data_IF_266911601233
#
_entry.id   IF_266911601233
#
_cell.length_a   1.000
_cell.length_b   1.000
_cell.length_c   1.000
_cell.angle_alpha   90.00
_cell.angle_beta   90.00
_cell.angle_gamma   90.00
#
_symmetry.space_group_name_H-M   'P 1'
#
loop_
_entity.id
_entity.type
_entity.pdbx_description
1 polymer ?
#
# COMPACT_ATOMS: atom_id res chain seq x y z
N UNK A 1 -21.57 11.05 67.52
CA UNK A 1 -21.30 11.47 66.33
C UNK A 1 -20.68 10.98 64.84
N UNK A 2 -18.98 11.11 65.46
CA UNK A 2 -18.18 10.43 64.66
C UNK A 2 -18.55 8.73 63.94
N UNK A 3 -19.37 8.06 64.65
CA UNK A 3 -19.27 6.72 64.14
C UNK A 3 -20.12 7.01 63.20
N UNK A 4 -21.16 7.91 63.08
CA UNK A 4 -22.33 7.51 62.18
C UNK A 4 -21.60 8.26 60.58
N UNK A 5 -20.77 9.11 60.60
CA UNK A 5 -19.84 9.84 59.32
C UNK A 5 -19.17 8.65 58.65
N UNK A 6 -18.66 7.41 58.95
CA UNK A 6 -17.57 6.58 59.25
C UNK A 6 -18.59 5.83 57.69
N UNK A 7 -19.86 5.52 57.30
CA UNK A 7 -20.37 4.57 56.03
C UNK A 7 -20.15 5.77 54.93
N UNK A 8 -20.78 6.69 55.13
CA UNK A 8 -20.98 8.01 54.13
C UNK A 8 -19.01 8.02 53.97
N UNK A 9 -18.21 7.89 54.39
CA UNK A 9 -16.81 8.15 54.21
C UNK A 9 -16.27 7.35 53.12
N UNK A 10 -16.49 6.62 53.57
CA UNK A 10 -16.05 5.12 52.94
C UNK A 10 -17.03 4.98 51.93
N UNK A 11 -18.65 5.12 52.10
CA UNK A 11 -19.05 5.33 50.22
C UNK A 11 -18.39 5.78 49.05
N UNK A 12 -17.78 7.42 49.70
CA UNK A 12 -17.31 8.55 48.64
C UNK A 12 -15.96 7.84 48.37
N UNK A 13 -15.15 7.70 49.19
CA UNK A 13 -13.92 6.79 48.65
C UNK A 13 -14.26 5.75 47.85
N UNK A 14 -14.97 4.63 48.23
CA UNK A 14 -15.31 3.61 46.97
C UNK A 14 -15.67 4.22 45.29
N UNK A 15 -16.61 5.25 45.59
CA UNK A 15 -16.80 6.04 44.39
C UNK A 15 -15.42 6.07 43.76
N UNK A 16 -14.98 7.35 44.48
CA UNK A 16 -13.70 8.02 43.84
C UNK A 16 -13.05 6.93 43.43
N UNK A 17 -12.41 5.92 43.85
CA UNK A 17 -11.50 4.32 43.48
C UNK A 17 -11.94 3.76 42.69
N UNK A 18 -13.59 3.80 41.96
CA UNK A 18 -13.65 3.17 41.14
C UNK A 18 -14.00 4.03 40.14
N UNK A 19 -14.08 5.45 40.14
CA UNK A 19 -14.03 6.16 38.98
C UNK A 19 -12.31 6.74 38.62
N UNK A 20 -11.55 6.31 39.41
CA UNK A 20 -9.95 6.51 39.16
C UNK A 20 -9.56 5.27 38.42
N UNK A 21 -10.23 4.12 39.05
CA UNK A 21 -9.86 2.53 38.14
C UNK A 21 -10.65 2.74 36.68
N UNK A 22 -11.93 3.28 36.29
CA UNK A 22 -12.08 3.55 35.18
C UNK A 22 -11.55 4.33 34.22
N UNK A 23 -11.48 5.60 34.65
CA UNK A 23 -10.46 6.35 33.59
C UNK A 23 -9.10 5.97 33.64
N UNK A 24 -8.12 5.51 34.81
CA UNK A 24 -7.45 4.55 34.00
C UNK A 24 -7.39 3.70 33.19
N UNK A 25 -8.55 2.96 33.04
CA UNK A 25 -9.20 2.01 31.39
C UNK A 25 -9.14 2.98 30.49
N UNK A 26 -10.01 3.84 30.26
CA UNK A 26 -10.12 5.24 29.23
C UNK A 26 -8.91 5.84 28.61
N UNK A 27 -8.07 6.36 29.55
CA UNK A 27 -6.70 6.42 29.49
C UNK A 27 -5.63 5.40 28.31
N UNK A 28 -6.01 4.30 28.72
CA UNK A 28 -5.25 3.20 28.00
C UNK A 28 -5.81 2.90 26.10
N UNK A 29 -7.41 2.84 26.31
CA UNK A 29 -8.00 2.82 25.20
C UNK A 29 -8.04 4.05 24.02
N UNK A 30 -8.02 5.43 24.57
CA UNK A 30 -7.33 6.37 23.66
C UNK A 30 -6.19 6.04 22.42
N UNK A 31 -5.29 5.79 23.05
CA UNK A 31 -3.89 5.56 22.37
C UNK A 31 -4.07 4.88 21.55
N UNK A 32 -4.89 4.13 21.66
CA UNK A 32 -5.54 3.11 20.11
C UNK A 32 -6.69 4.16 19.22
N UNK A 33 -7.53 4.63 19.70
CA UNK A 33 -8.54 5.45 18.72
C UNK A 33 -7.47 6.23 17.55
N UNK A 34 -6.45 6.77 18.19
CA UNK A 34 -5.63 8.09 17.48
C UNK A 34 -4.97 7.64 16.38
N UNK A 35 -4.71 5.69 16.30
CA UNK A 35 -4.02 5.34 15.94
C UNK A 35 -4.78 4.56 14.45
N UNK A 36 -6.21 5.24 13.95
CA UNK A 36 -6.60 4.61 13.45
C UNK A 36 -6.40 5.50 11.88
N UNK A 37 -6.46 6.69 12.34
CA UNK A 37 -6.29 7.56 10.90
C UNK A 37 -5.18 7.71 10.25
N UNK A 38 -3.79 6.48 10.88
CA UNK A 38 -2.37 6.98 9.90
C UNK A 38 -2.63 5.41 9.27
N UNK A 39 -3.16 5.06 7.95
CA UNK A 39 -2.94 3.93 7.66
C UNK A 39 -1.55 3.54 7.36
N UNK A 40 -1.63 2.43 8.87
CA UNK A 40 -0.16 1.77 8.40
C UNK A 40 -1.17 0.42 7.54
N UNK A 41 -1.11 1.60 6.46
CA UNK A 41 -0.55 0.44 5.04
C UNK A 41 1.09 0.12 5.37
N UNK A 42 1.08 -1.08 5.11
CA UNK A 42 2.60 -1.76 5.10
C UNK A 42 2.30 -1.68 3.32
N UNK A 43 2.68 -0.73 3.03
CA UNK A 43 3.61 -0.49 1.87
C UNK A 43 4.60 -1.31 2.27
N UNK A 44 4.29 -2.27 1.18
CA UNK A 44 5.90 -3.42 1.23
C UNK A 44 6.59 -3.14 1.63
N UNK A 45 7.74 -2.67 2.27
CA UNK A 45 8.99 -2.51 2.63
C UNK A 45 10.15 -2.99 1.63
N UNK A 46 10.39 -2.08 0.72
CA UNK A 46 10.76 -2.03 -0.46
C UNK A 46 11.82 -3.10 -0.38
N UNK A 47 11.43 -3.77 -1.45
CA UNK A 47 12.10 -5.80 -0.95
C UNK A 47 13.37 -5.71 -1.64
N UNK A 48 14.73 -5.91 -1.12
CA UNK A 48 15.87 -6.38 -2.03
C UNK A 48 15.27 -7.79 -2.92
N UNK A 49 14.96 -7.52 -4.28
CA UNK A 49 14.06 -8.70 -4.65
C UNK A 49 15.77 -9.74 -5.10
N UNK A 50 15.65 -10.75 -5.22
CA UNK A 50 17.20 -11.66 -5.58
C UNK A 50 16.29 -12.49 -6.71
N UNK A 51 15.35 -12.64 -7.24
CA UNK A 51 14.75 -12.84 -8.22
C UNK A 51 15.43 -12.58 -9.29
N UNK A 52 16.02 -13.14 -10.40
CA UNK A 52 16.84 -12.62 -11.37
C UNK A 52 15.71 -13.63 -12.92
N UNK A 53 16.31 -13.44 -14.22
CA UNK A 53 15.47 -13.86 -15.40
C UNK A 53 15.55 -15.28 -15.79
N UNK A 54 16.97 -15.86 -15.10
CA UNK A 54 17.24 -17.22 -15.14
C UNK A 54 16.76 -18.07 -14.26
N UNK A 55 15.61 -17.33 -13.41
CA UNK A 55 14.25 -17.88 -12.24
C UNK A 55 13.05 -17.99 -13.35
N UNK A 56 13.20 -17.12 -14.14
CA UNK A 56 12.04 -17.38 -14.89
C UNK A 56 11.87 -18.70 -16.61
N UNK A 57 10.80 -19.68 -16.09
CA UNK A 57 11.30 -20.41 -17.36
C UNK A 57 10.23 -19.76 -18.56
N UNK A 58 10.95 -19.97 -20.09
CA UNK A 58 10.21 -19.23 -20.81
C UNK A 58 9.52 -17.95 -21.44
N UNK A 59 8.33 -17.81 -21.77
CA UNK A 59 8.21 -16.14 -21.69
C UNK A 59 9.23 -15.56 -22.71
N UNK A 60 10.37 -15.84 -23.74
CA UNK A 60 11.44 -15.32 -24.20
C UNK A 60 11.13 -14.03 -24.58
N UNK A 61 10.40 -13.96 -25.74
CA UNK A 61 9.82 -12.80 -26.44
C UNK A 61 9.57 -11.81 -24.99
N UNK A 62 8.66 -11.56 -24.37
CA UNK A 62 8.56 -11.25 -23.11
C UNK A 62 9.52 -10.89 -21.95
N UNK A 63 10.53 -11.31 -22.13
CA UNK A 63 11.94 -11.39 -21.32
C UNK A 63 12.72 -10.12 -22.12
N UNK A 64 12.90 -10.88 -23.17
CA UNK A 64 13.99 -9.84 -24.61
C UNK A 64 12.92 -8.54 -24.51
N UNK A 65 11.71 -7.79 -24.67
CA UNK A 65 11.24 -6.20 -24.41
C UNK A 65 11.51 -5.79 -22.90
N UNK A 66 11.66 -6.47 -21.67
CA UNK A 66 11.92 -6.41 -20.42
C UNK A 66 13.23 -5.69 -20.15
N UNK A 67 14.21 -6.44 -20.86
CA UNK A 67 15.80 -5.76 -21.22
C UNK A 67 15.82 -5.03 -21.42
N UNK A 68 15.02 -4.30 -22.67
CA UNK A 68 15.22 -2.99 -22.42
C UNK A 68 15.18 -1.94 -21.36
N UNK A 69 14.16 -2.16 -20.52
CA UNK A 69 13.73 -1.98 -19.31
C UNK A 69 14.51 -1.69 -18.33
N UNK A 70 15.28 -3.22 -18.34
CA UNK A 70 16.12 -3.43 -17.13
C UNK A 70 17.49 -2.11 -17.48
N UNK A 71 17.86 -2.78 -18.32
CA UNK A 71 19.20 -1.50 -19.37
C UNK A 71 18.82 0.00 -18.83
N UNK A 72 17.78 0.39 -19.10
CA UNK A 72 17.08 1.91 -18.74
C UNK A 72 17.45 2.34 -17.70
N UNK A 73 16.92 1.22 -16.33
CA UNK A 73 16.72 1.00 -15.15
C UNK A 73 18.45 1.35 -14.52
N UNK A 74 18.99 0.49 -15.31
CA UNK A 74 20.53 0.86 -15.12
C UNK A 74 21.47 1.78 -15.16
N UNK A 75 21.03 2.61 -16.37
CA UNK A 75 21.65 3.40 -16.67
C UNK A 75 20.41 4.64 -17.83
N UNK A 76 20.13 5.23 -16.82
CA UNK A 76 18.85 6.37 -17.39
C UNK A 76 19.43 7.15 -17.68
N UNK A 77 20.70 7.76 -17.81
CA UNK A 77 21.43 8.77 -18.00
C UNK A 77 21.52 8.91 -19.49
N UNK A 78 22.29 7.06 -20.11
CA UNK A 78 22.30 7.45 -21.11
C UNK A 78 21.42 7.82 -22.91
N UNK A 79 19.86 7.31 -21.78
CA UNK A 79 18.57 7.20 -22.80
C UNK A 79 18.30 9.02 -22.60
N UNK A 80 17.97 9.37 -21.17
CA UNK A 80 18.14 10.94 -21.19
C UNK A 80 18.48 11.70 -22.12
N UNK A 81 19.96 11.49 -22.21
CA UNK A 81 21.28 12.70 -23.28
C UNK A 81 20.82 12.25 -24.61
N UNK A 82 19.97 10.87 -24.73
CA UNK A 82 19.87 10.71 -26.69
C UNK A 82 18.74 11.07 -26.72
N UNK A 83 17.79 12.01 -26.02
CA UNK A 83 16.35 12.24 -26.11
C UNK A 83 15.70 11.16 -26.27
N UNK A 84 15.76 10.13 -25.83
CA UNK A 84 14.51 9.23 -25.61
C UNK A 84 13.25 9.51 -24.16
N UNK A 85 12.13 9.11 -25.16
CA UNK A 85 11.05 9.39 -24.00
C UNK A 85 10.78 7.70 -23.47
N UNK A 86 11.65 7.63 -22.24
CA UNK A 86 11.00 6.51 -21.27
C UNK A 86 9.87 6.18 -21.47
N UNK A 87 9.93 4.55 -21.31
CA UNK A 87 8.50 4.16 -21.24
C UNK A 87 7.61 4.21 -19.93
N UNK A 88 6.79 4.74 -19.67
CA UNK A 88 5.71 4.87 -18.81
C UNK A 88 6.18 3.90 -17.62
N UNK A 89 5.67 2.88 -18.47
CA UNK A 89 5.26 1.46 -17.46
C UNK A 89 4.53 0.70 -18.96
N UNK A 90 5.13 -0.78 -17.83
CA UNK A 90 4.80 -1.74 -18.36
C UNK A 90 3.59 -2.85 -18.62
N UNK A 91 2.63 -3.17 -18.71
CA UNK A 91 1.07 -3.69 -18.66
C UNK A 91 1.29 -5.41 -19.31
N UNK A 92 1.92 -6.62 -18.10
CA UNK A 92 1.99 -7.85 -18.27
C UNK A 92 0.26 -7.98 -18.09
N UNK A 93 -0.12 -8.70 -20.04
CA UNK A 93 -1.19 -9.51 -20.05
C UNK A 93 -1.31 -10.85 -20.07
N UNK A 94 -1.97 -11.50 -19.62
CA UNK A 94 -1.96 -13.00 -19.85
C UNK A 94 -2.86 -13.50 -19.11
N UNK A 95 -3.03 -15.32 -19.22
CA UNK A 95 -3.71 -15.73 -18.07
C UNK A 95 -3.26 -16.05 -16.79
N UNK A 96 -4.01 -16.12 -15.66
CA UNK A 96 -3.60 -16.63 -14.64
C UNK A 96 -2.54 -17.62 -14.67
N UNK A 97 -1.39 -17.53 -13.46
CA UNK A 97 -0.54 -18.95 -13.42
C UNK A 97 0.38 -18.59 -14.56
N UNK A 98 0.77 -17.72 -15.30
CA UNK A 98 1.32 -18.00 -16.48
C UNK A 98 2.74 -16.74 -16.05
N UNK A 99 3.20 -16.38 -14.75
CA UNK A 99 4.22 -16.03 -13.89
C UNK A 99 4.23 -14.53 -13.83
N UNK A 100 3.29 -13.50 -14.30
CA UNK A 100 3.34 -12.29 -14.51
C UNK A 100 4.44 -11.23 -13.39
N UNK A 101 3.33 -11.56 -12.34
CA UNK A 101 4.39 -11.48 -10.93
C UNK A 101 5.67 -12.02 -10.97
N UNK A 102 6.22 -13.28 -11.24
CA UNK A 102 7.50 -13.76 -10.93
C UNK A 102 8.27 -13.21 -11.86
N UNK A 103 7.76 -12.06 -13.18
CA UNK A 103 8.54 -11.78 -14.02
C UNK A 103 8.79 -10.48 -13.29
N UNK A 104 7.68 -9.66 -13.21
CA UNK A 104 8.10 -8.26 -12.77
C UNK A 104 9.00 -8.48 -11.28
N UNK A 105 9.11 -9.51 -10.41
CA UNK A 105 10.30 -9.68 -9.28
C UNK A 105 11.59 -9.34 -10.58
N UNK A 106 11.73 -10.52 -11.11
CA UNK A 106 13.05 -10.92 -11.89
C UNK A 106 13.48 -9.59 -12.63
N UNK A 107 12.70 -8.46 -13.11
CA UNK A 107 12.96 -7.46 -13.68
C UNK A 107 13.99 -6.39 -12.86
N UNK A 108 13.26 -6.44 -11.22
CA UNK A 108 13.50 -5.85 -10.71
C UNK A 108 14.59 -6.51 -9.66
N UNK A 109 14.93 -7.50 -9.88
CA UNK A 109 16.41 -8.35 -9.08
C UNK A 109 17.03 -8.07 -10.22
N UNK A 110 17.03 -7.95 -11.79
CA UNK A 110 18.34 -7.86 -13.04
C UNK A 110 18.41 -6.50 -12.93
N UNK A 111 17.84 -5.53 -12.58
CA UNK A 111 17.82 -3.68 -12.51
C UNK A 111 18.60 -3.71 -11.08
N UNK A 112 18.59 -4.69 -10.31
CA UNK A 112 18.79 -3.91 -8.76
C UNK A 112 18.38 -3.19 -8.14
N UNK A 113 17.13 -2.91 -8.17
CA UNK A 113 15.98 -1.45 -7.76
C UNK A 113 15.31 -2.26 -6.69
N UNK A 114 14.54 -1.13 -6.19
CA UNK A 114 14.05 -1.12 -5.07
C UNK A 114 12.56 -2.01 -5.46
N UNK A 115 11.35 -2.96 -5.13
CA UNK A 115 10.53 -3.45 -5.85
C UNK A 115 9.15 -3.42 -5.09
N UNK A 116 8.33 -2.21 -5.04
CA UNK A 116 6.89 -2.04 -4.62
C UNK A 116 6.13 -2.86 -4.93
N UNK A 117 5.18 -3.56 -4.11
CA UNK A 117 4.19 -4.72 -4.56
C UNK A 117 2.81 -4.44 -3.84
N UNK A 118 2.03 -4.03 -4.70
CA UNK A 118 0.44 -3.82 -4.26
C UNK A 118 -0.45 -4.45 -5.20
N UNK A 119 -1.58 -5.22 -4.09
CA UNK A 119 -2.56 -5.13 -5.46
C UNK A 119 -3.88 -4.20 -5.65
N UNK A 120 -4.18 -4.42 -6.80
CA UNK A 120 -5.36 -3.21 -7.06
C UNK A 120 -6.69 -3.24 -6.41
N UNK A 121 -6.71 -4.53 -6.05
CA UNK A 121 -7.73 -5.05 -4.89
C UNK A 121 -7.65 -3.91 -3.30
N UNK A 122 -6.53 -3.19 -2.92
CA UNK A 122 -6.46 -2.79 -1.69
C UNK A 122 -6.54 -1.52 -1.86
N UNK A 123 -6.80 -0.86 -3.15
CA UNK A 123 -7.29 0.87 -3.27
C UNK A 123 -9.24 0.91 -3.32
N UNK A 124 -9.11 -0.49 -3.55
CA UNK A 124 -11.01 -0.30 -3.28
C UNK A 124 -11.34 -0.61 -1.75
N UNK A 125 -11.76 0.04 -1.28
CA UNK A 125 -12.34 0.53 0.31
C UNK A 125 -14.12 0.93 0.17
N UNK A 126 -14.52 0.73 1.88
CA UNK A 126 -15.48 0.81 1.76
C UNK A 126 -15.49 2.95 2.43
N UNK A 127 -14.70 2.65 2.64
CA UNK A 127 -14.33 4.33 2.76
C UNK A 127 -13.52 5.50 2.26
N UNK A 128 -14.84 6.53 1.58
CA UNK A 128 -14.23 7.51 0.22
C UNK A 128 -12.99 8.07 1.30
N UNK A 129 -11.86 8.30 -0.07
CA UNK A 129 -10.66 8.72 0.24
C UNK A 129 -9.80 7.74 0.93
N UNK A 130 -9.58 7.14 0.84
CA UNK A 130 -8.65 5.90 1.79
C UNK A 130 -7.86 5.29 0.50
N UNK A 131 -8.73 5.13 -0.36
CA UNK A 131 -7.61 4.39 -1.49
C UNK A 131 -6.83 5.46 -2.79
N UNK A 132 -7.29 6.61 -2.70
CA UNK A 132 -6.57 7.93 -3.26
C UNK A 132 -5.25 7.99 -1.97
N UNK A 133 -5.52 8.36 -0.88
CA UNK A 133 -4.39 8.33 0.03
C UNK A 133 -3.54 7.63 0.00
N UNK A 134 -3.49 6.24 -0.55
CA UNK A 134 -2.94 4.62 -0.43
C UNK A 134 -2.25 5.09 -1.85
N UNK A 135 -2.42 5.48 -2.98
CA UNK A 135 -2.19 5.99 -4.25
C UNK A 135 -0.91 6.60 -4.16
N UNK A 136 -1.72 8.13 -3.50
CA UNK A 136 -0.58 8.99 -2.95
C UNK A 136 0.56 8.73 -2.07
N UNK A 137 0.76 7.86 -1.03
CA UNK A 137 1.60 7.52 -0.39
C UNK A 137 2.61 6.55 -0.86
N UNK A 138 1.98 5.78 -1.54
CA UNK A 138 2.90 4.81 -2.63
C UNK A 138 3.75 5.40 -3.46
N UNK A 139 3.72 6.74 -4.15
CA UNK A 139 4.17 6.82 -4.99
C UNK A 139 5.09 8.40 -4.34
N UNK A 140 5.07 8.94 -3.35
CA UNK A 140 5.65 9.49 -2.59
C UNK A 140 6.90 8.32 -1.77
N UNK A 141 6.69 7.56 -1.21
CA UNK A 141 7.65 6.39 -0.96
C UNK A 141 8.15 5.57 -2.18
N UNK A 142 7.88 5.72 -3.11
CA UNK A 142 8.56 4.99 -4.57
C UNK A 142 9.92 6.23 -4.98
N UNK A 143 9.04 7.24 -5.11
CA UNK A 143 10.17 8.85 -5.86
C UNK A 143 11.41 8.72 -5.03
N UNK A 144 11.29 8.87 -2.98
CA UNK A 144 12.07 9.11 -2.28
C UNK A 144 13.12 7.89 -2.51
N UNK A 145 12.52 6.34 -3.00
CA UNK A 145 13.68 5.44 -3.49
C UNK A 145 13.92 4.93 -4.89
N UNK A 146 14.05 6.08 -5.97
CA UNK A 146 14.28 6.37 -6.99
C UNK A 146 15.67 6.39 -7.38
N UNK A 147 16.05 4.91 -8.00
CA UNK A 147 15.24 4.42 -9.23
C UNK A 147 14.87 3.15 -8.63
N UNK A 148 13.04 2.96 -8.59
CA UNK A 148 12.35 2.06 -8.25
C UNK A 148 11.48 1.28 -9.15
N UNK A 149 10.87 -0.01 -9.36
CA UNK A 149 9.94 -0.54 -9.52
C UNK A 149 8.50 -0.52 -8.72
N UNK A 150 7.49 -0.43 -9.46
CA UNK A 150 5.99 0.10 -9.27
C UNK A 150 5.34 -1.38 -9.26
N UNK A 151 5.11 -2.37 -8.88
CA UNK A 151 3.97 -3.31 -9.60
C UNK A 151 3.16 -3.21 -8.49
N UNK A 152 2.07 -3.10 -10.03
CA UNK A 152 0.28 -3.26 -9.69
C UNK A 152 -0.18 -4.32 -10.21
N UNK A 153 -0.32 -5.27 -9.17
CA UNK A 153 -1.53 -6.92 -9.38
C UNK A 153 -2.53 -6.64 -9.62
N UNK A 154 -3.28 -7.05 -10.10
CA UNK A 154 -5.00 -7.37 -10.56
C UNK A 154 -5.45 -5.76 -10.50
N UNK A 155 -4.11 -4.88 -11.56
CA UNK A 155 -4.88 -3.57 -11.66
C UNK A 155 -6.94 -3.80 -12.60
N UNK A 156 -7.36 -4.89 -13.08
CA UNK A 156 -8.56 -4.75 -13.58
C UNK A 156 -9.32 -4.45 -12.48
N UNK A 157 -9.22 -5.03 -11.42
CA UNK A 157 -10.28 -4.30 -10.04
C UNK A 157 -10.79 -2.77 -10.19
N UNK A 158 -9.69 -2.06 -10.09
CA UNK A 158 -9.81 -0.82 -10.29
C UNK A 158 -9.89 -0.14 -11.58
N UNK A 159 -9.58 -0.74 -12.77
CA UNK A 159 -9.16 -0.23 -13.98
C UNK A 159 -11.11 -0.41 -15.01
N UNK A 160 -11.88 -1.29 -14.47
CA UNK A 160 -13.11 -1.47 -15.09
C UNK A 160 -13.98 0.46 -15.40
N UNK A 161 -13.85 0.53 -16.33
CA UNK A 161 -15.13 1.18 -17.34
C UNK A 161 -16.14 1.39 -16.41
N UNK A 162 -16.43 2.75 -15.77
CA UNK A 162 -17.83 3.13 -15.23
C UNK A 162 -18.96 2.52 -16.06
N UNK A 163 -19.72 1.41 -16.05
CA UNK A 163 -20.97 1.25 -17.16
C UNK A 163 -21.88 2.13 -16.84
N UNK A 164 -22.55 2.87 -17.74
CA UNK A 164 -23.86 3.15 -17.68
C UNK A 164 -25.06 2.04 -17.63
N UNK A 165 -24.82 1.97 -16.69
CA UNK A 165 -25.94 0.26 -15.61
C UNK A 165 -26.36 0.68 -14.46
N UNK A 166 -27.70 1.09 -13.89
CA UNK A 166 -28.32 1.53 -13.13
C UNK A 166 -28.30 0.47 -12.45
N UNK A 167 -27.30 -0.34 -11.18
CA UNK A 167 -27.35 -0.79 -9.79
C UNK A 167 -25.92 -0.80 -9.24
N UNK A 168 -26.22 -0.87 -7.53
CA UNK A 168 -25.07 -0.79 -6.74
C UNK A 168 -23.68 -0.29 -6.36
N UNK A 169 -24.19 0.99 -5.73
CA UNK A 169 -22.89 1.34 -4.52
C UNK A 169 -21.69 1.49 -4.82
N UNK A 170 -21.75 2.71 -6.20
CA UNK A 170 -20.38 3.20 -6.06
C UNK A 170 -20.05 4.58 -4.89
N UNK A 171 -19.57 4.51 -4.31
CA UNK A 171 -19.36 5.85 -3.11
C UNK A 171 -18.65 6.72 -4.26
N UNK A 172 -18.76 7.83 -4.46
CA UNK A 172 -18.11 8.73 -5.72
C UNK A 172 -16.97 9.35 -4.24
N UNK A 173 -16.18 9.53 -4.75
CA UNK A 173 -15.05 10.46 -4.13
C UNK A 173 -15.15 11.54 -5.21
N UNK A 174 -16.13 12.88 -4.71
CA UNK A 174 -15.36 14.08 -5.54
C UNK A 174 -14.63 14.64 -4.35
N UNK A 175 -13.73 15.71 -5.15
CA UNK A 175 -12.50 16.48 -5.34
C UNK A 175 -12.65 16.74 -3.71
N UNK A 176 -10.99 17.13 -3.31
CA UNK A 176 -10.71 18.46 -2.92
C UNK A 176 -8.95 17.82 -2.95
#
# INVERSE_FOLDING_TARGET
>A
MFIAILPDLLFFLLIIAGLVWLFRGIARSQNTALSFGKSRARVTDAKQVKTSFKDVAGCDEAKEDLVEVVDFLKSPKKYINLGAKIPKGVLLVGAPGTGKTLLARAVAGEAGVPFFSIAGSEFVEMFVGVGASRVRDLFKQAKEASPCIIFLDEIDAVGRKRGSGFSSGGHDEREQ
#
